data_IF_572558453814
#
_entry.id   IF_572558453814
#
_cell.length_a   1.000
_cell.length_b   1.000
_cell.length_c   1.000
_cell.angle_alpha   90.00
_cell.angle_beta   90.00
_cell.angle_gamma   90.00
#
_symmetry.space_group_name_H-M   'P 1'
#
loop_
_entity.id
_entity.type
_entity.pdbx_description
1 polymer ?
#
# COMPACT_ATOMS: atom_id res chain seq x y z
N UNK A 1 -6.62 -6.22 15.81
CA UNK A 1 -7.37 -6.41 14.48
C UNK A 1 -7.34 -5.55 13.53
N UNK A 2 -7.27 -6.18 12.22
CA UNK A 2 -7.59 -4.81 11.18
C UNK A 2 -8.76 -4.72 11.22
N UNK A 3 -9.26 -3.78 11.37
CA UNK A 3 -10.42 -2.88 11.28
C UNK A 3 -11.28 -3.05 9.85
N UNK A 4 -12.55 -2.62 9.92
CA UNK A 4 -13.13 -2.94 8.79
C UNK A 4 -13.18 -2.06 7.81
N UNK A 5 -12.36 -1.76 6.57
CA UNK A 5 -12.38 -1.02 5.79
C UNK A 5 -13.55 -0.44 5.03
N UNK A 6 -13.48 0.67 5.05
CA UNK A 6 -15.18 1.59 4.17
C UNK A 6 -14.79 1.19 2.85
N UNK A 7 -16.09 0.28 2.69
CA UNK A 7 -16.04 -0.30 1.38
C UNK A 7 -17.37 -0.32 0.53
N UNK A 8 -18.67 0.39 1.04
CA UNK A 8 -19.44 0.86 0.49
C UNK A 8 -19.75 1.35 -0.84
N UNK A 9 -18.09 2.13 -1.31
CA UNK A 9 -18.27 3.40 -2.22
C UNK A 9 -17.57 2.42 -3.72
N UNK A 10 -18.41 1.60 -4.68
CA UNK A 10 -17.80 1.60 -6.06
C UNK A 10 -17.11 2.22 -6.69
N UNK A 11 -17.62 4.09 -6.36
CA UNK A 11 -17.31 5.03 -6.95
C UNK A 11 -16.89 5.49 -5.83
N UNK A 12 -15.97 6.97 -6.17
CA UNK A 12 -14.89 7.60 -5.33
C UNK A 12 -16.81 8.97 -5.11
N UNK A 13 -17.45 8.55 -6.08
CA UNK A 13 -18.52 9.32 -5.64
C UNK A 13 -19.11 9.12 -4.24
N UNK A 14 -19.48 10.00 -2.62
CA UNK A 14 -19.71 10.19 -1.73
C UNK A 14 -18.44 9.46 -0.50
N UNK A 15 -17.24 9.03 -1.00
CA UNK A 15 -16.25 8.99 -0.96
C UNK A 15 -15.52 9.68 -0.07
N UNK A 16 -15.78 10.15 1.13
CA UNK A 16 -14.62 11.40 2.22
C UNK A 16 -13.39 11.23 2.30
N UNK A 17 -13.23 12.47 2.82
CA UNK A 17 -11.68 12.57 2.98
C UNK A 17 -11.88 11.90 4.18
N UNK A 18 -12.86 11.68 5.15
CA UNK A 18 -12.49 11.34 6.35
C UNK A 18 -12.89 9.11 6.59
N UNK A 19 -13.41 9.26 4.68
CA UNK A 19 -12.81 7.68 4.94
C UNK A 19 -11.24 7.50 4.28
N UNK A 20 -10.83 8.02 3.42
CA UNK A 20 -9.41 8.16 3.06
C UNK A 20 -8.52 8.12 4.43
N UNK A 21 -8.75 8.99 5.32
CA UNK A 21 -7.72 8.76 6.13
C UNK A 21 -8.03 7.84 7.18
N UNK A 22 -9.36 7.26 7.50
CA UNK A 22 -9.79 5.90 8.17
C UNK A 22 -8.25 4.80 7.39
N UNK A 23 -9.19 4.78 6.20
CA UNK A 23 -8.23 3.45 5.10
C UNK A 23 -6.58 3.49 5.44
N UNK A 24 -6.03 5.25 5.31
CA UNK A 24 -5.03 5.41 5.44
C UNK A 24 -4.20 4.87 7.06
N UNK A 25 -4.77 4.88 7.96
CA UNK A 25 -4.53 4.80 9.31
C UNK A 25 -4.49 3.63 9.10
N UNK A 26 -5.58 2.65 8.96
CA UNK A 26 -5.55 1.04 8.87
C UNK A 26 -4.48 0.15 7.85
N UNK A 27 -4.34 0.84 6.78
CA UNK A 27 -2.97 0.55 5.95
C UNK A 27 -1.68 0.71 6.77
N UNK A 28 -1.41 1.81 7.30
CA UNK A 28 -0.29 2.34 8.52
C UNK A 28 -0.23 1.37 9.47
N UNK A 29 -1.48 0.49 10.08
CA UNK A 29 -1.07 0.18 11.29
C UNK A 29 -0.67 -1.01 10.77
N UNK A 30 -1.22 -1.85 9.88
CA UNK A 30 -0.80 -2.75 8.90
C UNK A 30 0.68 -2.90 9.19
N UNK A 31 0.87 -1.88 7.95
CA UNK A 31 2.59 -1.60 7.56
C UNK A 31 3.64 -1.60 8.76
N UNK A 32 2.83 -1.25 9.46
CA UNK A 32 3.80 -0.92 10.70
C UNK A 32 4.06 -1.86 11.60
N UNK A 33 2.98 -3.15 11.45
CA UNK A 33 2.99 -4.56 12.13
C UNK A 33 4.02 -5.14 11.63
N UNK A 34 3.82 -5.08 9.90
CA UNK A 34 5.25 -5.90 9.83
C UNK A 34 6.60 -5.36 9.45
N UNK A 35 7.11 -4.06 10.06
CA UNK A 35 8.47 -3.12 10.17
C UNK A 35 8.70 -1.74 9.25
N UNK A 36 7.39 -1.69 8.37
CA UNK A 36 7.82 -0.96 6.94
C UNK A 36 8.15 0.53 8.18
N UNK A 37 8.34 1.20 7.33
CA UNK A 37 9.07 2.96 7.68
C UNK A 37 7.55 3.67 7.65
N UNK A 38 7.59 4.68 7.77
CA UNK A 38 5.73 5.41 7.65
C UNK A 38 6.76 5.95 6.56
N UNK A 39 8.12 6.78 6.20
CA UNK A 39 8.11 6.99 5.01
C UNK A 39 8.07 5.97 4.04
N UNK A 40 8.03 5.23 3.75
CA UNK A 40 7.63 4.20 2.82
C UNK A 40 6.15 4.17 2.51
N UNK A 41 5.53 3.89 3.39
CA UNK A 41 4.18 3.75 3.46
C UNK A 41 3.42 5.14 2.94
N UNK A 42 4.08 6.36 3.23
CA UNK A 42 3.67 7.38 3.13
C UNK A 42 3.60 7.80 1.68
N UNK A 43 5.22 7.13 1.16
CA UNK A 43 5.48 7.06 -0.24
C UNK A 43 4.22 6.40 -1.27
N UNK A 44 4.13 5.26 -0.59
CA UNK A 44 3.03 4.41 -1.22
C UNK A 44 1.68 4.78 -1.12
N UNK A 45 0.94 5.55 -0.09
CA UNK A 45 -0.05 6.07 0.02
C UNK A 45 -0.20 7.31 -1.15
N UNK A 46 0.87 8.17 -1.02
CA UNK A 46 0.96 9.04 -2.57
C UNK A 46 0.20 8.61 -3.85
N UNK A 47 1.14 7.26 -4.01
CA UNK A 47 0.57 6.97 -5.34
C UNK A 47 -0.87 6.23 -5.18
N UNK A 48 -1.35 5.74 -3.93
CA UNK A 48 -2.75 5.22 -4.28
C UNK A 48 -3.67 6.50 -3.63
N UNK A 49 -3.82 7.31 -3.40
CA UNK A 49 -4.38 8.51 -3.54
C UNK A 49 -4.74 9.02 -5.14
N UNK A 50 -3.58 8.71 -6.00
CA UNK A 50 -3.68 9.39 -7.27
C UNK A 50 -5.10 8.20 -8.15
N UNK A 51 -4.14 6.60 -7.53
CA UNK A 51 -4.75 5.25 -7.98
C UNK A 51 -6.28 5.35 -8.34
N UNK A 52 -6.95 5.56 -6.52
CA UNK A 52 -7.91 5.14 -6.70
C UNK A 52 -8.68 5.97 -5.32
N UNK A 53 -7.86 6.89 -5.13
CA UNK A 53 -8.57 7.55 -3.57
C UNK A 53 -8.28 7.07 -2.96
N UNK A 54 -7.20 6.18 -2.13
CA UNK A 54 -6.98 4.84 -1.39
C UNK A 54 -8.30 3.89 -0.96
N UNK A 55 -9.52 4.18 -1.91
CA UNK A 55 -10.76 3.43 -2.16
C UNK A 55 -10.14 1.65 -2.57
N UNK A 56 -10.59 0.94 -1.66
CA UNK A 56 -10.48 -0.21 -1.72
C UNK A 56 -11.31 -0.98 -3.00
N UNK A 57 -12.59 -0.75 -3.33
CA UNK A 57 -13.76 -0.82 -4.08
C UNK A 57 -13.52 -0.23 -5.73
N UNK A 58 -12.58 0.59 -5.39
CA UNK A 58 -12.36 1.16 -6.95
C UNK A 58 -11.76 0.31 -7.90
N UNK A 59 -12.44 0.44 -8.64
CA UNK A 59 -12.28 0.05 -11.01
C UNK A 59 -11.71 1.48 -11.15
N UNK A 60 -10.99 1.07 -12.19
CA UNK A 60 -10.55 1.91 -13.19
C UNK A 60 -11.50 3.01 -13.76
N UNK A 61 -10.93 4.17 -14.01
CA UNK A 61 -12.18 5.15 -14.22
C UNK A 61 -13.31 5.71 -13.87
N UNK A 62 -13.30 5.64 -12.59
CA UNK A 62 -14.19 5.21 -11.39
C UNK A 62 -15.44 4.95 -11.67
N UNK A 63 -15.33 3.80 -12.38
CA UNK A 63 -16.60 2.81 -12.86
C UNK A 63 -16.81 1.62 -12.19
N UNK A 64 -18.31 0.93 -12.08
CA UNK A 64 -18.63 0.05 -11.20
C UNK A 64 -18.15 -1.21 -12.31
N UNK A 65 -17.50 -2.43 -11.98
CA UNK A 65 -18.05 -3.42 -12.45
C UNK A 65 -18.72 -4.70 -11.99
N UNK A 66 -20.32 -5.44 -12.39
CA UNK A 66 -20.77 -6.05 -11.07
C UNK A 66 -19.97 -7.80 -11.81
N UNK A 67 -19.77 -7.50 -12.94
CA UNK A 67 -19.52 -8.98 -13.49
C UNK A 67 -18.44 -8.76 -14.91
N UNK A 68 -17.04 -8.99 -13.78
CA UNK A 68 -15.58 -8.36 -15.07
C UNK A 68 -15.50 -9.81 -15.87
N UNK A 69 -15.32 -8.92 -17.11
CA UNK A 69 -14.74 -10.36 -18.39
C UNK A 69 -13.55 -10.56 -17.48
N UNK A 70 -13.43 -11.48 -17.64
CA UNK A 70 -12.06 -12.37 -17.54
C UNK A 70 -10.57 -11.65 -18.54
N UNK A 71 -11.02 -11.42 -19.29
CA UNK A 71 -10.39 -11.22 -20.55
C UNK A 71 -10.03 -9.51 -20.73
N UNK A 72 -11.15 -8.42 -19.61
CA UNK A 72 -10.93 -7.45 -19.53
C UNK A 72 -9.70 -6.62 -18.97
N UNK A 73 -8.67 -6.28 -19.28
CA UNK A 73 -7.55 -5.74 -18.34
C UNK A 73 -7.79 -4.54 -17.87
N UNK A 74 -8.85 -4.47 -16.79
CA UNK A 74 -8.81 -3.40 -16.23
C UNK A 74 -8.43 -3.32 -14.79
N UNK A 75 -7.89 -1.97 -14.00
CA UNK A 75 -7.39 -1.98 -12.82
C UNK A 75 -8.43 -2.09 -11.55
N UNK A 76 -8.08 -2.58 -10.27
CA UNK A 76 -8.78 -2.79 -9.49
C UNK A 76 -8.35 -2.29 -8.09
N UNK A 77 -8.69 -1.96 -7.08
CA UNK A 77 -8.18 -1.75 -5.89
C UNK A 77 -7.56 -0.58 -5.66
N UNK A 78 -6.70 -0.76 -4.89
CA UNK A 78 -6.11 0.47 -3.97
C UNK A 78 -4.82 0.84 -4.90
N UNK A 79 -4.35 0.02 -5.12
CA UNK A 79 -3.24 0.01 -6.23
C UNK A 79 -3.22 -0.11 -7.77
N UNK A 80 -5.29 -0.07 -7.83
CA UNK A 80 -5.10 -0.74 -9.31
C UNK A 80 -4.74 -1.72 -9.86
N UNK A 81 -4.52 -2.97 -9.43
CA UNK A 81 -3.79 -4.21 -10.10
C UNK A 81 -5.09 -4.53 -11.18
N UNK A 82 -3.75 -4.05 -12.29
CA UNK A 82 -3.99 -4.55 -13.97
C UNK A 82 -3.37 -5.63 -14.24
N UNK A 83 -3.89 -6.97 -15.02
CA UNK A 83 -5.95 -7.24 -14.62
C UNK A 83 -5.92 -7.66 -12.99
N UNK A 84 -7.25 -6.60 -12.93
CA UNK A 84 -7.63 -7.24 -11.64
C UNK A 84 -7.28 -8.38 -10.87
N UNK A 85 -7.20 -9.83 -12.02
CA UNK A 85 -7.33 -10.75 -11.07
C UNK A 85 -5.93 -11.06 -10.98
N UNK A 86 -5.09 -10.23 -10.69
CA UNK A 86 -3.27 -10.36 -10.05
C UNK A 86 -4.06 -10.17 -8.62
N UNK A 87 -5.22 -9.68 -8.27
CA UNK A 87 -5.72 -9.45 -6.78
C UNK A 87 -6.77 -10.70 -6.85
N UNK A 88 -7.93 -10.30 -7.46
CA UNK A 88 -9.11 -11.64 -7.33
C UNK A 88 -8.49 -12.82 -7.22
N UNK A 89 -7.72 -13.53 -8.03
CA UNK A 89 -7.07 -14.86 -8.09
C UNK A 89 -6.32 -15.40 -6.74
N UNK A 90 -5.93 -14.08 -6.09
CA UNK A 90 -4.83 -14.48 -4.85
C UNK A 90 -5.80 -14.34 -3.82
N UNK A 91 -6.28 -13.03 -3.47
CA UNK A 91 -7.22 -13.64 -2.41
C UNK A 91 -8.77 -14.25 -2.49
N UNK A 92 -9.36 -14.81 -3.81
CA UNK A 92 -10.09 -15.93 -3.37
C UNK A 92 -11.48 -15.73 -3.22
N UNK A 93 -12.72 -15.86 -2.75
CA UNK A 93 -13.97 -15.77 -2.75
C UNK A 93 -14.25 -14.66 -1.97
N UNK A 94 -13.10 -14.40 -1.33
CA UNK A 94 -13.52 -12.94 -0.45
C UNK A 94 -13.25 -11.28 -0.84
N UNK A 95 -12.55 -11.37 -2.30
CA UNK A 95 -11.60 -10.12 -3.08
C UNK A 95 -12.55 -9.05 -2.97
N UNK A 96 -14.21 -9.07 -3.15
CA UNK A 96 -14.94 -8.23 -3.35
C UNK A 96 -15.69 -7.64 -2.21
N UNK A 97 -15.30 -8.81 -0.80
CA UNK A 97 -16.30 -8.71 0.07
C UNK A 97 -14.89 -8.59 1.78
N UNK A 98 -13.94 -8.82 1.52
CA UNK A 98 -12.47 -8.23 2.55
C UNK A 98 -11.46 -7.97 2.00
N UNK A 99 -11.73 -6.46 1.78
CA UNK A 99 -10.48 -5.13 1.54
C UNK A 99 -9.84 -5.45 2.40
N UNK A 100 -9.75 -5.64 3.82
CA UNK A 100 -8.45 -5.52 4.33
C UNK A 100 -6.98 -7.01 4.20
N UNK A 101 -7.40 -7.94 2.66
CA UNK A 101 -6.54 -8.01 2.34
C UNK A 101 -5.61 -7.65 1.03
N UNK A 102 -6.42 -6.46 0.92
CA UNK A 102 -4.94 -5.61 0.01
C UNK A 102 -4.15 -5.20 0.09
N UNK A 103 -3.95 -5.07 1.65
CA UNK A 103 -2.49 -4.42 1.66
C UNK A 103 -1.76 -5.42 1.99
N UNK A 104 -2.55 -6.69 2.44
CA UNK A 104 -1.56 -8.46 2.95
C UNK A 104 -1.31 -8.91 1.73
N UNK A 105 -1.79 -8.49 -0.03
CA UNK A 105 -1.23 -8.64 -1.21
C UNK A 105 -0.11 -8.15 -1.37
N UNK A 106 -0.03 -6.75 -1.14
CA UNK A 106 1.28 -6.38 -1.18
C UNK A 106 2.74 -6.57 -0.61
N UNK A 107 2.11 -6.95 0.94
CA UNK A 107 3.28 -7.51 1.53
C UNK A 107 3.26 -8.83 1.47
N UNK A 108 2.60 -9.66 0.70
CA UNK A 108 2.91 -10.92 0.19
C UNK A 108 3.66 -10.66 -1.12
N UNK A 109 3.54 -9.96 -1.78
CA UNK A 109 4.14 -9.68 -2.83
C UNK A 109 5.84 -9.35 -2.70
N UNK A 110 6.07 -8.57 -1.49
CA UNK A 110 7.50 -7.65 -1.06
C UNK A 110 7.99 -9.33 -0.25
N UNK A 111 7.33 -10.82 0.18
CA UNK A 111 7.69 -11.53 0.69
C UNK A 111 8.44 -12.48 -0.04
N UNK A 112 7.34 -13.21 -1.17
CA UNK A 112 7.64 -13.50 -2.17
C UNK A 112 8.78 -12.94 -3.18
N UNK A 113 9.06 -12.10 -2.82
CA UNK A 113 10.27 -11.55 -3.89
C UNK A 113 11.51 -11.17 -3.12
N UNK A 114 11.79 -11.30 -1.46
CA UNK A 114 12.90 -11.41 -0.62
C UNK A 114 14.32 -11.86 -1.24
N UNK A 115 13.47 -12.97 -2.21
CA UNK A 115 14.36 -13.65 -2.84
C UNK A 115 15.19 -13.81 -4.15
N UNK A 116 14.35 -12.38 -4.52
CA UNK A 116 14.36 -11.72 -6.16
C UNK A 116 14.76 -10.26 -6.01
N UNK A 117 15.36 -9.76 -7.14
CA UNK A 117 15.33 -8.22 -7.07
C UNK A 117 14.07 -7.70 -7.76
N UNK A 118 13.55 -8.80 -8.38
CA UNK A 118 12.49 -8.62 -9.38
C UNK A 118 11.11 -9.05 -9.07
N UNK A 119 9.57 -8.71 -8.61
CA UNK A 119 8.46 -9.53 -8.35
C UNK A 119 7.61 -9.77 -9.01
N UNK A 120 6.96 -10.40 -8.57
CA UNK A 120 5.38 -10.25 -9.29
C UNK A 120 4.94 -9.16 -9.74
N UNK A 121 5.32 -8.11 -9.00
CA UNK A 121 4.66 -6.90 -9.07
C UNK A 121 5.60 -5.28 -9.46
N UNK A 122 6.96 -5.69 -8.84
CA UNK A 122 7.87 -4.31 -8.46
C UNK A 122 9.24 -4.86 -9.22
N UNK A 123 9.62 -3.92 -10.18
CA UNK A 123 10.03 -4.04 -10.44
C UNK A 123 11.52 -2.87 -10.27
N UNK A 124 12.47 -3.55 -9.79
CA UNK A 124 13.93 -2.80 -9.61
C UNK A 124 14.54 -1.46 -10.30
N UNK A 125 14.65 -1.82 -11.46
CA UNK A 125 14.91 -1.04 -12.39
C UNK A 125 16.61 -0.57 -12.26
N UNK A 126 17.66 -1.44 -11.08
CA UNK A 126 18.53 -1.08 -10.55
C UNK A 126 18.04 0.40 -9.67
N UNK A 127 17.43 0.89 -9.04
CA UNK A 127 16.98 1.70 -8.40
C UNK A 127 17.00 1.04 -6.50
N UNK A 128 16.11 0.26 -6.44
CA UNK A 128 16.24 -0.62 -5.08
C UNK A 128 14.80 -1.60 -5.01
N UNK A 129 15.47 -2.66 -4.32
CA UNK A 129 14.43 -3.51 -4.36
C UNK A 129 13.56 -3.51 -3.49
N UNK A 130 12.14 -3.97 -3.45
CA UNK A 130 10.77 -3.90 -2.67
C UNK A 130 11.17 -4.03 -1.33
N UNK A 131 12.08 -4.86 -0.80
CA UNK A 131 12.23 -4.93 0.41
C UNK A 131 13.19 -3.71 0.85
N UNK A 132 14.44 -3.05 0.47
CA UNK A 132 15.03 -1.81 0.60
C UNK A 132 13.96 -0.95 1.01
N UNK A 133 12.60 -0.54 -0.39
CA UNK A 133 12.04 0.32 -0.10
C UNK A 133 10.98 0.57 1.12
N UNK A 134 10.53 -0.88 1.26
CA UNK A 134 9.94 -0.92 3.18
C UNK A 134 10.36 -0.96 3.94
N UNK A 135 11.89 -0.23 3.73
CA UNK A 135 12.83 -0.20 5.15
C UNK A 135 13.70 1.15 5.10
N UNK A 136 13.21 1.81 3.78
CA UNK A 136 13.72 3.05 3.28
C UNK A 136 13.15 4.69 3.93
N UNK A 137 14.41 5.02 4.70
CA UNK A 137 14.07 6.63 5.15
C UNK A 137 14.57 7.25 4.56
N UNK A 138 13.98 7.48 3.16
CA UNK A 138 13.97 8.40 2.20
C UNK A 138 12.70 9.36 2.82
N UNK A 139 12.98 10.70 1.72
CA UNK A 139 11.82 11.18 1.95
C UNK A 139 10.41 10.83 1.23
N UNK A 140 9.48 10.93 2.22
CA UNK A 140 8.08 10.27 1.31
C UNK A 140 7.98 10.64 -0.04
N UNK A 141 8.56 12.16 -0.62
CA UNK A 141 8.29 12.75 -2.20
C UNK A 141 8.95 11.33 -2.77
N UNK A 142 10.34 11.33 -2.74
CA UNK A 142 11.19 10.10 -3.06
C UNK A 142 10.68 8.69 -3.56
N UNK A 143 10.06 8.36 -2.01
CA UNK A 143 9.96 7.36 -2.04
C UNK A 143 8.00 6.89 -3.08
N UNK A 144 7.74 7.99 -2.88
CA UNK A 144 6.76 8.28 -4.14
C UNK A 144 6.59 7.98 -5.19
N UNK A 145 7.88 8.49 -5.79
CA UNK A 145 8.68 8.36 -6.91
C UNK A 145 8.93 6.57 -7.36
N UNK A 146 10.02 6.66 -6.08
CA UNK A 146 10.18 5.00 -6.29
C UNK A 146 9.30 3.84 -6.66
N UNK A 147 7.89 4.24 -5.95
CA UNK A 147 7.27 3.48 -5.82
C UNK A 147 6.19 3.25 -7.47
N UNK A 148 6.13 4.75 -7.85
CA UNK A 148 5.48 4.89 -9.05
C UNK A 148 6.34 3.90 -10.23
N UNK A 149 8.00 4.52 -10.11
CA UNK A 149 8.65 3.90 -11.18
C UNK A 149 8.51 2.26 -10.87
N UNK A 150 8.68 1.76 -9.94
CA UNK A 150 9.20 0.37 -9.44
C UNK A 150 7.77 -0.64 -9.61
N UNK A 151 6.73 0.18 -9.05
CA UNK A 151 5.71 -0.63 -8.83
C UNK A 151 4.31 -0.76 -9.59
N UNK A 152 3.57 0.98 -9.94
CA UNK A 152 2.67 1.34 -11.03
C UNK A 152 3.26 1.18 -12.34
N UNK A 153 4.58 1.81 -12.56
CA UNK A 153 4.86 1.98 -13.78
C UNK A 153 3.84 2.50 -15.03
N UNK A 154 3.19 3.43 -14.31
CA UNK A 154 2.70 4.22 -15.09
C UNK A 154 2.72 5.81 -16.25
N UNK A 155 2.08 6.20 -16.94
CA UNK A 155 3.12 7.33 -17.24
C UNK A 155 2.62 8.33 -17.41
N UNK A 156 1.59 9.00 -16.10
CA UNK A 156 1.64 10.20 -15.81
C UNK A 156 1.91 10.03 -14.16
N UNK A 157 2.81 10.92 -13.86
CA UNK A 157 2.78 10.79 -12.63
C UNK A 157 1.86 11.54 -11.12
N UNK A 158 1.61 12.69 -11.77
CA UNK A 158 0.56 13.64 -11.31
C UNK A 158 1.31 14.63 -9.66
N UNK A 159 0.53 14.75 -8.57
CA UNK A 159 0.82 15.20 -7.86
C UNK A 159 1.06 14.30 -6.26
N UNK A 160 1.61 13.37 -7.01
CA UNK A 160 2.29 12.08 -5.45
C UNK A 160 2.86 12.37 -4.75
N UNK A 161 3.73 12.97 -4.53
CA UNK A 161 4.94 13.71 -4.10
C UNK A 161 4.08 14.75 -2.76
N UNK A 162 3.08 15.47 -3.63
CA UNK A 162 2.61 15.94 -2.09
C UNK A 162 1.48 15.27 -1.33
N UNK A 163 0.92 14.74 -2.14
CA UNK A 163 0.09 13.44 -1.16
C UNK A 163 1.01 12.54 -0.30
N UNK A 164 2.07 12.33 -0.60
CA UNK A 164 2.77 11.29 0.19
C UNK A 164 3.58 11.98 1.62
N UNK A 165 4.10 13.58 0.79
CA UNK A 165 4.33 14.39 2.43
C UNK A 165 3.01 15.13 3.48
N UNK A 166 1.88 14.87 2.71
CA UNK A 166 0.68 15.20 3.31
C UNK A 166 0.23 13.78 4.39
N UNK A 167 0.53 12.31 3.87
CA UNK A 167 0.00 11.46 4.88
C UNK A 167 1.12 11.31 5.24
N UNK A 168 2.16 11.46 5.35
CA UNK A 168 3.22 11.44 5.68
C UNK A 168 3.22 12.47 7.99
N UNK A 169 2.62 13.79 7.25
CA UNK A 169 2.69 14.42 8.04
C UNK A 169 1.34 14.02 9.37
N UNK A 170 0.14 13.47 8.07
CA UNK A 170 -1.38 13.53 9.11
C UNK A 170 -1.00 12.16 10.05
N UNK A 171 0.45 11.41 9.32
CA UNK A 171 0.33 9.56 10.14
C UNK A 171 1.22 9.74 11.31
N UNK A 172 2.22 10.85 11.12
CA UNK A 172 3.35 10.88 11.86
C UNK A 172 2.79 12.12 12.88
N UNK A 173 2.12 12.80 12.71
CA UNK A 173 1.29 13.98 13.45
C UNK A 173 1.52 14.59 14.50
N UNK A 174 2.56 13.81 15.16
CA UNK A 174 3.16 14.58 16.36
C UNK A 174 4.49 14.04 16.89
N UNK A 175 5.74 14.68 16.35
CA UNK A 175 6.63 14.19 16.45
C UNK A 175 7.40 13.17 16.17
N UNK A 176 9.13 12.97 15.90
CA UNK A 176 9.24 11.28 15.54
C UNK A 176 8.49 10.30 16.75
N UNK A 177 8.29 8.91 16.65
CA UNK A 177 7.55 8.10 17.91
C UNK A 177 9.32 7.78 17.80
N UNK A 178 9.82 7.67 18.99
CA UNK A 178 10.93 7.21 19.19
C UNK A 178 11.61 6.08 18.53
N UNK A 179 12.71 5.37 17.80
CA UNK A 179 12.81 4.09 16.81
C UNK A 179 12.59 3.39 18.22
N UNK A 180 11.51 2.72 17.19
CA UNK A 180 11.12 1.63 18.40
C UNK A 180 12.66 0.79 18.18
N UNK A 181 13.06 -0.17 18.95
CA UNK A 181 14.24 -1.14 19.22
C UNK A 181 13.86 -1.74 18.03
N UNK A 182 15.05 -2.27 17.48
CA UNK A 182 14.65 -3.42 16.72
C UNK A 182 14.46 -4.88 17.26
N UNK A 183 13.61 -5.59 16.41
CA UNK A 183 12.94 -7.00 17.08
C UNK A 183 14.34 -7.61 18.01
N UNK A 184 15.11 -7.64 16.83
CA UNK A 184 16.16 -8.75 17.73
C UNK A 184 16.76 -7.97 18.98
N UNK A 185 16.85 -6.72 19.25
CA UNK A 185 17.09 -6.14 21.04
C UNK A 185 15.92 -6.08 22.29
N UNK A 186 14.73 -6.91 21.18
CA UNK A 186 13.55 -7.38 22.62
C UNK A 186 13.49 -9.10 22.95
N UNK A 187 14.48 -9.41 21.73
CA UNK A 187 14.91 -10.98 21.86
C UNK A 187 16.09 -10.88 22.46
N UNK A 188 17.08 -10.26 23.14
CA UNK A 188 18.39 -10.07 24.04
C UNK A 188 17.62 -9.98 25.53
N UNK A 189 16.45 -9.03 25.32
CA UNK A 189 15.99 -8.57 26.50
C UNK A 189 15.28 -9.24 27.22
N UNK A 190 14.53 -10.72 26.41
CA UNK A 190 13.83 -11.66 27.17
C UNK A 190 15.02 -12.35 27.97
N UNK A 191 15.81 -12.73 27.28
CA UNK A 191 16.80 -13.36 27.38
C UNK A 191 17.67 -13.18 28.84
N UNK A 192 17.78 -11.65 29.32
CA UNK A 192 18.38 -11.19 30.66
C UNK A 192 17.63 -11.55 31.78
N UNK A 193 16.17 -11.45 31.71
CA UNK A 193 15.03 -12.32 32.63
C UNK A 193 14.87 -13.09 33.04
N UNK A 194 15.12 -14.31 32.31
CA UNK A 194 15.07 -15.86 32.13
C UNK A 194 16.20 -16.30 32.53
#
# INVERSE_FOLDING_TARGET
MIGVWTNQYPFNEGFTEDNQKQNAREIWGYFQSQGWTLEAVSGMLGNMQVESYINPAQWQLNTYIENPDPNNKVGFGIVQWTPWQKYANWAGDSWRTNYSQQPRRIQYELEVDRSSPDSLQWLSQGIMSFYEFSQSTQTPAQLAHVFFTCYERGTVYGDRDAYANNWYQYLGGVGPLSPRPPIWLLFKLKERFS
#
